data_IF_435771163037
#
_entry.id   IF_435771163037
#
_cell.length_a   1.000
_cell.length_b   1.000
_cell.length_c   1.000
_cell.angle_alpha   90.00
_cell.angle_beta   90.00
_cell.angle_gamma   90.00
#
_symmetry.space_group_name_H-M   'P 1'
#
loop_
_entity.id
_entity.type
_entity.pdbx_description
1 polymer ?
#
# COMPACT_ATOMS: atom_id res chain seq x y z
N UNK A 1 -20.13 23.23 -70.09
CA UNK A 1 -19.70 21.80 -69.90
C UNK A 1 -18.38 21.65 -68.91
N UNK A 2 -18.80 21.54 -67.37
CA UNK A 2 -18.45 21.23 -66.34
C UNK A 2 -17.17 19.95 -66.63
N UNK A 3 -16.23 20.63 -66.46
CA UNK A 3 -15.14 19.48 -65.85
C UNK A 3 -14.47 19.02 -64.85
N UNK A 4 -15.09 17.95 -64.42
CA UNK A 4 -14.78 17.02 -63.16
C UNK A 4 -13.31 16.38 -63.57
N UNK A 5 -12.76 17.13 -62.88
CA UNK A 5 -11.17 16.35 -61.68
C UNK A 5 -11.55 15.51 -61.44
N UNK A 6 -10.93 14.10 -62.19
CA UNK A 6 -11.42 13.10 -61.58
C UNK A 6 -10.19 12.70 -60.66
N UNK A 7 -9.73 12.29 -59.31
CA UNK A 7 -8.35 12.31 -59.16
C UNK A 7 -8.79 10.58 -58.91
N UNK A 8 -8.23 9.56 -59.23
CA UNK A 8 -8.01 8.79 -58.95
C UNK A 8 -6.23 8.55 -58.33
N UNK A 9 -6.85 7.85 -56.55
CA UNK A 9 -5.59 7.77 -56.07
C UNK A 9 -5.03 6.58 -55.90
N UNK A 10 -3.59 6.96 -56.16
CA UNK A 10 -2.76 5.93 -56.55
C UNK A 10 -2.28 5.24 -55.23
N UNK A 11 -2.85 4.21 -54.82
CA UNK A 11 -2.52 3.25 -53.90
C UNK A 11 -0.76 2.54 -53.82
N UNK A 12 0.08 3.35 -53.51
CA UNK A 12 1.85 2.72 -53.22
C UNK A 12 1.39 1.20 -52.24
N UNK A 13 2.13 0.62 -52.42
CA UNK A 13 2.27 -0.58 -51.55
C UNK A 13 3.35 0.00 -50.31
N UNK A 14 2.85 0.07 -48.94
CA UNK A 14 3.93 0.49 -47.99
C UNK A 14 5.00 -0.44 -47.61
N UNK A 15 6.13 -0.17 -47.00
CA UNK A 15 6.68 -1.17 -46.04
C UNK A 15 6.49 -1.02 -44.76
N UNK A 16 6.74 -2.06 -44.39
CA UNK A 16 6.34 -2.09 -42.66
C UNK A 16 7.46 -2.53 -42.25
N UNK A 17 7.17 -1.85 -40.47
CA UNK A 17 8.08 -2.63 -39.57
C UNK A 17 7.44 -2.67 -38.78
N UNK A 18 7.47 -3.87 -37.95
CA UNK A 18 6.65 -4.18 -36.54
C UNK A 18 7.78 -5.30 -35.50
N UNK A 19 7.12 -5.78 -34.36
CA UNK A 19 8.37 -5.92 -33.27
C UNK A 19 7.88 -5.95 -31.75
N UNK A 20 8.58 -6.54 -31.43
CA UNK A 20 8.54 -6.28 -29.90
C UNK A 20 9.68 -5.54 -28.86
N UNK A 21 9.65 -4.98 -27.80
CA UNK A 21 11.04 -4.88 -27.40
C UNK A 21 10.65 -5.37 -25.85
N UNK A 22 11.20 -6.23 -25.20
CA UNK A 22 11.28 -6.42 -24.38
C UNK A 22 12.53 -6.05 -23.33
N UNK A 23 12.47 -6.06 -21.93
CA UNK A 23 13.37 -5.31 -20.51
C UNK A 23 14.31 -7.02 -20.58
N UNK A 24 15.44 -7.01 -20.66
CA UNK A 24 16.82 -7.44 -20.46
C UNK A 24 16.81 -8.06 -19.36
N UNK A 25 16.40 -7.76 -17.98
CA UNK A 25 16.42 -8.30 -16.70
C UNK A 25 15.37 -9.43 -16.96
N UNK A 26 14.56 -9.25 -17.01
CA UNK A 26 13.05 -9.98 -16.30
C UNK A 26 12.10 -10.51 -17.73
N UNK A 27 13.05 -10.24 -19.15
CA UNK A 27 11.94 -10.29 -20.35
C UNK A 27 10.50 -10.12 -20.19
N UNK A 28 10.59 -9.14 -19.29
CA UNK A 28 8.50 -8.70 -19.07
C UNK A 28 8.60 -7.24 -20.51
N UNK A 29 7.41 -7.02 -21.46
CA UNK A 29 7.26 -6.21 -22.47
C UNK A 29 8.08 -4.64 -22.03
N UNK A 30 8.52 -3.97 -22.80
CA UNK A 30 9.18 -2.53 -22.41
C UNK A 30 7.67 -2.01 -22.83
N UNK A 31 7.14 -1.01 -22.21
CA UNK A 31 6.28 0.45 -22.76
C UNK A 31 7.06 1.60 -22.91
N UNK A 32 6.39 2.57 -23.99
CA UNK A 32 7.47 3.10 -23.72
C UNK A 32 8.83 3.37 -24.58
N UNK A 33 8.99 2.54 -24.83
CA UNK A 33 10.41 2.61 -25.58
C UNK A 33 9.82 3.62 -27.51
N UNK A 34 11.07 4.34 -26.97
CA UNK A 34 11.40 5.29 -28.49
C UNK A 34 11.66 4.19 -29.62
N UNK A 35 11.24 4.13 -30.82
CA UNK A 35 11.88 3.56 -31.93
C UNK A 35 11.61 4.51 -33.18
N UNK A 36 12.73 4.93 -33.56
CA UNK A 36 13.23 5.72 -34.53
C UNK A 36 14.05 5.27 -35.71
N UNK A 37 12.90 5.76 -37.00
CA UNK A 37 13.57 5.14 -38.35
C UNK A 37 14.33 6.51 -39.14
N UNK A 38 15.50 6.72 -38.98
CA UNK A 38 15.65 7.72 -40.10
C UNK A 38 15.70 7.58 -41.33
N UNK A 39 14.90 7.74 -42.23
CA UNK A 39 15.14 8.09 -43.68
C UNK A 39 15.00 9.04 -44.50
N UNK A 40 15.80 9.46 -45.55
CA UNK A 40 15.93 10.34 -46.02
C UNK A 40 14.88 11.96 -46.49
N UNK A 41 14.16 11.08 -46.69
CA UNK A 41 12.38 11.65 -46.56
C UNK A 41 11.99 11.80 -45.26
N UNK A 42 11.70 11.27 -44.45
CA UNK A 42 10.96 11.32 -43.56
C UNK A 42 11.66 10.35 -42.43
N UNK A 43 11.59 11.11 -40.93
CA UNK A 43 11.86 10.33 -39.74
C UNK A 43 9.96 9.75 -39.28
N UNK A 44 10.54 8.48 -39.04
CA UNK A 44 9.57 8.00 -38.22
C UNK A 44 9.54 7.50 -37.11
N UNK A 45 8.81 8.06 -35.86
CA UNK A 45 9.00 7.80 -34.62
C UNK A 45 7.53 7.01 -34.14
N UNK A 46 7.90 6.14 -33.24
CA UNK A 46 6.78 5.13 -32.74
C UNK A 46 7.16 4.65 -31.37
N UNK A 47 6.36 4.54 -30.62
CA UNK A 47 6.20 4.16 -29.19
C UNK A 47 6.19 2.50 -28.58
N UNK A 48 6.41 2.12 -28.51
CA UNK A 48 6.18 0.24 -27.87
C UNK A 48 4.87 0.82 -26.54
N UNK A 49 4.44 0.08 -26.99
CA UNK A 49 2.84 -0.29 -26.14
C UNK A 49 3.22 -1.03 -24.82
N UNK A 50 2.07 -1.33 -23.78
CA UNK A 50 2.13 -1.90 -23.00
C UNK A 50 2.46 -3.45 -22.85
N UNK A 51 2.14 -3.90 -24.40
CA UNK A 51 2.67 -5.12 -24.37
C UNK A 51 3.69 -5.43 -25.05
N UNK A 52 4.34 -4.31 -24.91
CA UNK A 52 6.18 -4.34 -26.02
C UNK A 52 6.29 -4.22 -27.38
N UNK A 53 5.02 -4.55 -28.19
CA UNK A 53 4.57 -4.34 -29.49
C UNK A 53 4.72 -3.11 -30.18
N UNK A 54 5.33 -2.71 -31.13
CA UNK A 54 5.31 -1.51 -31.61
C UNK A 54 4.89 -1.99 -33.45
N UNK A 55 4.41 -0.71 -34.29
CA UNK A 55 4.25 -0.79 -35.73
C UNK A 55 4.20 0.38 -36.30
N UNK A 56 5.04 0.29 -37.32
CA UNK A 56 5.15 1.60 -38.25
C UNK A 56 5.63 1.19 -39.54
N UNK A 57 5.39 2.16 -40.71
CA UNK A 57 5.68 1.69 -42.05
C UNK A 57 6.11 2.95 -42.50
N UNK A 58 6.50 2.52 -43.93
CA UNK A 58 6.91 3.70 -45.14
C UNK A 58 6.50 3.75 -46.65
N UNK A 59 6.93 4.90 -47.29
CA UNK A 59 6.70 4.20 -49.29
C UNK A 59 8.05 3.53 -49.48
N UNK A 60 9.22 4.22 -49.23
CA UNK A 60 10.22 3.86 -50.01
C UNK A 60 11.10 2.63 -49.58
N UNK A 61 11.14 1.83 -50.27
CA UNK A 61 12.31 0.50 -49.74
C UNK A 61 13.58 0.94 -49.63
N UNK A 62 14.36 0.47 -49.32
CA UNK A 62 16.10 0.67 -49.15
C UNK A 62 16.59 0.20 -48.08
N UNK A 63 17.65 -0.07 -47.33
CA UNK A 63 18.48 -0.10 -45.98
C UNK A 63 18.68 0.34 -45.05
N UNK A 64 17.79 0.41 -43.61
CA UNK A 64 17.71 1.47 -42.80
C UNK A 64 18.24 1.09 -41.45
N UNK A 65 18.52 1.82 -40.47
CA UNK A 65 18.87 1.50 -39.10
C UNK A 65 17.43 1.98 -38.56
N UNK A 66 17.21 1.17 -37.40
CA UNK A 66 16.37 1.49 -36.30
C UNK A 66 16.65 1.71 -35.27
N UNK A 67 16.90 2.84 -34.12
CA UNK A 67 17.44 3.29 -33.39
C UNK A 67 16.49 3.18 -32.31
N UNK A 68 16.56 1.78 -31.18
CA UNK A 68 15.68 1.77 -30.15
C UNK A 68 16.23 2.05 -28.59
N UNK A 69 15.44 3.22 -28.30
CA UNK A 69 16.15 4.09 -26.94
C UNK A 69 14.70 3.82 -25.92
N UNK A 70 15.32 4.03 -24.54
CA UNK A 70 14.62 4.11 -23.66
C UNK A 70 15.33 4.77 -22.12
N UNK A 71 14.95 6.35 -21.41
CA UNK A 71 15.43 6.45 -20.28
C UNK A 71 16.06 5.26 -19.84
N UNK A 72 17.18 4.58 -19.35
CA UNK A 72 17.74 4.13 -18.20
C UNK A 72 17.89 2.17 -18.78
N UNK A 73 18.04 2.51 -19.94
CA UNK A 73 18.11 1.35 -21.18
C UNK A 73 19.60 1.83 -22.10
N UNK A 74 20.26 0.93 -22.39
CA UNK A 74 21.47 1.10 -23.38
C UNK A 74 20.52 1.28 -24.85
N UNK A 75 21.01 2.62 -25.36
CA UNK A 75 20.43 2.91 -27.35
C UNK A 75 20.79 1.50 -27.88
N UNK A 76 19.84 0.85 -28.81
CA UNK A 76 20.66 -0.18 -29.65
C UNK A 76 20.53 0.72 -31.05
N UNK A 77 20.80 0.29 -32.24
CA UNK A 77 20.62 0.47 -33.45
C UNK A 77 20.95 -0.94 -34.38
N UNK A 78 19.55 -0.98 -35.01
CA UNK A 78 19.09 -2.35 -35.53
C UNK A 78 18.89 -2.01 -37.04
N UNK A 79 20.22 -2.31 -37.73
CA UNK A 79 20.12 -2.59 -38.96
C UNK A 79 18.94 -3.43 -39.79
N UNK A 80 18.20 -2.95 -40.95
CA UNK A 80 17.19 -3.89 -41.42
C UNK A 80 17.03 -3.01 -42.65
N UNK A 81 15.96 -3.79 -43.38
CA UNK A 81 15.34 -3.74 -45.04
C UNK A 81 14.51 -3.54 -45.25
N UNK A 82 13.83 -2.10 -45.47
CA UNK A 82 12.16 -2.16 -46.18
C UNK A 82 12.08 -3.03 -47.20
N UNK A 83 11.55 -3.64 -47.55
CA UNK A 83 11.06 -3.87 -48.67
C UNK A 83 9.59 -4.27 -49.20
N UNK A 84 9.25 -3.90 -50.24
CA UNK A 84 7.82 -2.91 -50.96
C UNK A 84 6.60 -4.12 -51.04
N UNK A 85 5.97 -3.80 -49.48
CA UNK A 85 4.76 -4.94 -49.66
C UNK A 85 4.87 -5.77 -48.51
N UNK A 86 6.17 -6.17 -47.99
CA UNK A 86 6.69 -6.76 -46.60
C UNK A 86 6.80 -6.36 -45.92
N UNK A 87 6.71 -7.17 -44.46
CA UNK A 87 7.02 -6.92 -43.04
C UNK A 87 8.27 -7.19 -42.51
N UNK A 88 8.80 -5.71 -42.13
CA UNK A 88 10.41 -6.35 -41.55
C UNK A 88 9.77 -6.77 -40.11
N UNK A 89 10.93 -7.65 -39.34
CA UNK A 89 10.24 -7.90 -38.24
C UNK A 89 11.75 -7.92 -37.19
N UNK A 90 11.43 -6.42 -36.40
CA UNK A 90 12.54 -6.59 -35.00
C UNK A 90 12.05 -6.71 -34.06
N UNK A 91 12.93 -7.46 -32.96
CA UNK A 91 12.50 -7.88 -31.68
C UNK A 91 13.82 -7.54 -30.95
N UNK A 92 13.64 -7.12 -29.92
CA UNK A 92 14.92 -6.16 -29.03
C UNK A 92 14.50 -6.80 -27.97
N UNK A 93 15.72 -7.26 -26.86
CA UNK A 93 15.92 -7.31 -25.57
C UNK A 93 16.87 -6.05 -25.24
N UNK A 94 16.05 -5.04 -24.73
CA UNK A 94 16.85 -3.91 -24.49
C UNK A 94 17.67 -4.01 -22.80
N UNK A 95 19.05 -3.97 -22.78
CA UNK A 95 19.66 -3.97 -21.98
C UNK A 95 19.58 -2.50 -20.60
N UNK A 96 19.40 -2.58 -19.40
CA UNK A 96 19.49 -1.37 -18.42
C UNK A 96 20.88 -1.20 -18.47
N UNK A 97 21.02 0.30 -17.99
CA UNK A 97 22.17 0.77 -18.25
C UNK A 97 22.67 0.62 -16.44
N UNK A 98 21.17 0.72 -15.25
CA UNK A 98 22.06 0.48 -14.10
C UNK A 98 21.02 -0.43 -13.72
N UNK A 99 20.93 -1.33 -12.71
CA UNK A 99 20.13 -2.66 -12.41
C UNK A 99 20.38 -2.83 -11.14
N UNK A 100 19.59 -3.08 -9.87
CA UNK A 100 20.35 -3.69 -8.60
C UNK A 100 18.93 -4.46 -8.37
N UNK A 101 19.53 -5.76 -7.61
CA UNK A 101 18.27 -6.32 -6.85
C UNK A 101 17.83 -5.94 -5.19
N UNK A 102 16.63 -5.57 -4.82
CA UNK A 102 16.17 -5.39 -3.81
C UNK A 102 15.38 -6.32 -3.25
N UNK A 103 15.76 -6.20 -1.97
CA UNK A 103 15.21 -7.18 -0.71
C UNK A 103 14.76 -6.74 0.41
N UNK A 104 14.19 -7.80 1.67
CA UNK A 104 13.56 -7.04 2.52
C UNK A 104 13.20 -7.75 3.93
N UNK A 105 13.03 -7.49 4.42
CA UNK A 105 11.94 -8.21 5.82
C UNK A 105 10.96 -7.63 6.50
N UNK A 106 9.62 -8.20 6.82
CA UNK A 106 8.57 -7.75 7.51
C UNK A 106 8.53 -8.36 8.31
N UNK A 107 8.80 -7.46 9.55
CA UNK A 107 8.88 -8.07 11.16
C UNK A 107 8.35 -7.22 12.37
N UNK A 108 7.31 -7.83 12.79
CA UNK A 108 6.52 -7.32 14.33
C UNK A 108 7.43 -6.63 14.98
N UNK A 109 7.13 -5.16 15.48
CA UNK A 109 8.26 -4.54 16.02
C UNK A 109 8.63 -4.84 17.42
N UNK A 110 7.79 -5.43 18.12
CA UNK A 110 7.61 -6.22 18.93
C UNK A 110 8.31 -7.69 19.38
N UNK A 111 7.77 -8.54 18.51
CA UNK A 111 8.52 -9.89 18.81
C UNK A 111 9.33 -10.04 17.86
N UNK A 112 9.68 -9.25 17.12
CA UNK A 112 10.70 -9.44 16.06
C UNK A 112 10.54 -10.41 15.20
N UNK A 113 9.04 -11.21 15.34
CA UNK A 113 8.98 -12.30 13.88
C UNK A 113 8.72 -11.70 13.15
N UNK A 114 9.32 -12.74 12.01
CA UNK A 114 8.14 -12.23 10.54
C UNK A 114 6.69 -11.84 10.25
N UNK A 115 6.45 -11.31 9.86
CA UNK A 115 4.72 -10.86 8.79
C UNK A 115 4.97 -11.45 8.00
N UNK A 116 4.16 -12.69 7.89
CA UNK A 116 4.07 -13.53 6.79
C UNK A 116 2.65 -13.13 5.67
N UNK A 117 3.16 -12.93 4.33
CA UNK A 117 1.95 -12.49 3.64
C UNK A 117 1.74 -10.55 3.49
N UNK A 118 2.54 -10.46 4.29
CA UNK A 118 2.81 -8.89 4.39
C UNK A 118 3.13 -8.37 2.87
N UNK A 119 1.92 -7.29 2.27
CA UNK A 119 1.81 -6.04 0.85
C UNK A 119 2.90 -5.42 1.09
N UNK A 120 4.17 -5.25 0.30
CA UNK A 120 5.41 -4.41 0.02
C UNK A 120 4.88 -3.27 -0.97
N UNK A 121 4.79 -2.33 -1.43
CA UNK A 121 5.09 -1.65 -2.08
C UNK A 121 6.42 -0.80 -2.19
N UNK A 122 7.38 -0.92 -3.13
CA UNK A 122 8.08 -0.82 -3.39
C UNK A 122 8.69 0.97 -4.65
N UNK A 123 8.71 1.72 -4.49
CA UNK A 123 8.83 2.90 -5.23
C UNK A 123 9.35 3.87 -5.07
N UNK A 124 9.71 4.70 -6.21
CA UNK A 124 10.45 5.55 -6.49
C UNK A 124 9.69 6.63 -7.38
N UNK A 125 10.06 7.76 -7.75
CA UNK A 125 9.74 8.73 -8.69
C UNK A 125 9.54 8.36 -10.25
N UNK A 126 9.99 7.13 -10.59
CA UNK A 126 9.73 6.59 -12.10
C UNK A 126 8.94 4.91 -11.98
N UNK A 127 9.30 4.62 -11.12
CA UNK A 127 8.69 2.66 -10.68
C UNK A 127 8.00 2.59 -9.51
N UNK A 128 6.91 1.98 -9.81
CA UNK A 128 6.47 1.26 -8.25
C UNK A 128 6.47 -0.13 -8.76
N UNK A 129 6.24 -1.12 -7.50
CA UNK A 129 6.38 -2.60 -7.71
C UNK A 129 5.95 -3.05 -6.47
N UNK A 130 4.45 -3.75 -6.95
CA UNK A 130 3.57 -4.20 -5.65
C UNK A 130 4.10 -6.00 -5.43
N UNK A 131 4.58 -5.98 -4.37
CA UNK A 131 5.49 -7.52 -3.76
C UNK A 131 4.53 -8.17 -2.40
N UNK A 132 4.73 -9.22 -2.14
CA UNK A 132 3.89 -10.24 -1.13
C UNK A 132 5.64 -10.42 -0.47
N UNK A 133 5.27 -10.46 1.01
CA UNK A 133 6.45 -11.13 1.62
C UNK A 133 5.72 -12.84 1.14
N UNK A 134 7.16 -13.42 2.15
CA UNK A 134 6.88 -14.99 1.97
C UNK A 134 6.62 -15.38 3.35
N UNK A 135 6.84 -16.24 3.77
CA UNK A 135 6.08 -17.01 5.06
C UNK A 135 7.16 -16.61 6.11
N UNK A 136 8.42 -16.02 5.51
CA UNK A 136 9.72 -15.80 6.32
C UNK A 136 10.02 -14.01 6.76
N UNK A 137 8.44 -13.38 6.23
CA UNK A 137 8.25 -12.51 5.65
C UNK A 137 9.58 -11.88 5.02
N UNK A 138 9.74 -12.36 3.96
CA UNK A 138 11.09 -11.53 3.41
C UNK A 138 10.22 -11.58 2.00
N UNK A 139 10.69 -10.22 1.28
CA UNK A 139 10.24 -9.67 -0.44
C UNK A 139 11.76 -9.11 -1.09
N UNK A 140 11.51 -9.59 -2.30
CA UNK A 140 12.44 -9.33 -3.43
C UNK A 140 11.60 -8.87 -4.60
N UNK A 141 12.89 -8.20 -5.28
CA UNK A 141 12.59 -8.05 -6.43
C UNK A 141 14.05 -7.79 -7.38
N UNK A 142 14.52 -8.85 -8.52
CA UNK A 142 15.39 -8.57 -8.89
C UNK A 142 15.63 -7.68 -10.19
N UNK A 143 16.54 -6.90 -10.49
CA UNK A 143 17.00 -6.52 -12.00
C UNK A 143 16.07 -5.60 -12.16
N UNK A 144 15.68 -4.06 -11.32
CA UNK A 144 15.08 -3.18 -11.59
C UNK A 144 16.02 -2.02 -11.56
N UNK A 145 15.79 -0.76 -12.17
CA UNK A 145 16.17 0.26 -12.73
C UNK A 145 16.99 0.94 -10.97
N UNK A 146 18.45 1.37 -10.63
CA UNK A 146 19.09 1.57 -9.79
C UNK A 146 18.16 2.97 -9.41
N UNK A 147 17.92 3.01 -8.37
CA UNK A 147 16.68 4.46 -8.36
C UNK A 147 16.82 4.56 -6.41
N UNK A 148 16.57 5.96 -5.84
CA UNK A 148 16.01 6.19 -4.76
C UNK A 148 14.87 5.47 -4.24
N UNK A 149 14.59 4.37 -4.10
CA UNK A 149 13.38 3.71 -3.36
C UNK A 149 12.81 3.98 -1.98
N UNK A 150 11.73 3.56 -1.66
CA UNK A 150 10.95 3.88 -0.80
C UNK A 150 10.26 2.71 -0.70
N UNK A 151 9.91 1.58 0.69
CA UNK A 151 9.49 0.77 0.68
C UNK A 151 8.52 0.86 1.57
N UNK A 152 7.27 1.24 1.39
CA UNK A 152 5.96 0.74 2.40
C UNK A 152 5.46 -0.78 2.58
N UNK A 153 5.20 -1.11 3.76
CA UNK A 153 4.83 -2.42 3.83
C UNK A 153 3.77 -2.42 4.81
N UNK A 154 2.71 -3.23 4.93
CA UNK A 154 1.62 -3.46 5.73
C UNK A 154 0.82 -4.67 5.57
N UNK A 155 0.64 -5.01 6.51
CA UNK A 155 -0.67 -5.94 6.66
C UNK A 155 -1.96 -6.31 8.01
N UNK A 156 -2.93 -6.55 7.29
CA UNK A 156 -4.46 -6.41 8.17
C UNK A 156 -3.86 -6.97 9.52
N UNK A 157 -4.21 -5.80 10.77
CA UNK A 157 -3.71 -6.31 12.10
C UNK A 157 -2.12 -5.61 12.39
N UNK A 158 -1.50 -4.87 11.63
CA UNK A 158 -0.70 -3.99 11.83
C UNK A 158 -0.88 -2.34 10.97
N UNK A 159 -0.09 -0.94 11.96
CA UNK A 159 0.01 -0.44 10.99
C UNK A 159 0.88 -0.30 9.79
N UNK A 160 0.77 0.19 9.06
CA UNK A 160 1.91 0.44 7.65
C UNK A 160 2.77 1.33 7.86
N UNK A 161 4.12 1.12 7.42
CA UNK A 161 5.36 1.65 7.92
C UNK A 161 6.16 1.98 6.42
N UNK A 162 6.67 2.95 6.22
CA UNK A 162 7.32 3.68 5.45
C UNK A 162 8.80 3.57 5.48
N UNK A 163 9.87 2.96 4.72
CA UNK A 163 11.23 3.23 5.14
C UNK A 163 11.95 3.89 4.07
N UNK A 164 12.97 4.36 3.62
CA UNK A 164 13.66 4.98 2.82
C UNK A 164 15.05 3.51 2.37
N UNK A 165 15.32 3.43 1.71
CA UNK A 165 16.33 2.61 1.19
C UNK A 165 17.97 3.57 0.85
N UNK A 166 17.69 4.83 0.89
CA UNK A 166 18.48 5.72 0.48
C UNK A 166 19.82 5.27 -0.43
N UNK A 167 19.76 4.57 -1.28
CA UNK A 167 20.86 3.92 -1.98
C UNK A 167 21.36 2.48 -1.23
N UNK A 168 20.41 1.80 -0.41
CA UNK A 168 20.74 0.32 0.09
C UNK A 168 19.49 -0.49 -0.45
N UNK A 169 20.23 -1.34 -1.06
CA UNK A 169 19.19 -2.64 -1.73
C UNK A 169 18.97 -3.34 -0.76
N UNK A 170 18.49 -3.18 0.63
CA UNK A 170 17.99 -4.22 1.38
C UNK A 170 17.32 -3.05 2.41
N UNK A 171 16.22 -3.62 3.18
CA UNK A 171 15.35 -3.21 4.05
C UNK A 171 14.75 -3.81 5.10
N UNK A 172 14.77 -3.85 6.57
CA UNK A 172 14.13 -4.33 7.62
C UNK A 172 13.18 -3.38 7.51
N UNK A 173 11.63 -4.00 7.66
CA UNK A 173 10.48 -3.06 8.09
C UNK A 173 9.93 -3.37 9.40
N UNK A 174 9.61 -2.62 10.24
CA UNK A 174 8.93 -2.80 11.22
C UNK A 174 7.63 -2.50 11.00
N UNK A 175 6.46 -3.19 11.43
CA UNK A 175 4.63 -3.22 11.77
C UNK A 175 4.77 -2.91 12.89
N UNK A 176 4.38 -2.22 13.77
CA UNK A 176 3.25 -2.01 14.53
C UNK A 176 2.22 -2.21 14.85
N UNK A 177 1.26 -3.39 15.62
CA UNK A 177 -0.04 -4.22 15.71
C UNK A 177 -0.47 -3.04 16.13
N UNK A 178 -1.62 -2.71 15.07
CA UNK A 178 -3.04 -1.59 15.25
C UNK A 178 -4.15 -2.41 13.86
N UNK A 179 -5.09 -1.65 13.73
CA UNK A 179 -5.76 -1.51 12.49
C UNK A 179 -5.91 -0.23 12.29
N UNK A 180 -5.30 0.12 11.18
CA UNK A 180 -5.18 1.17 10.25
C UNK A 180 -4.81 1.13 8.64
N UNK A 181 -5.77 1.46 7.82
CA UNK A 181 -5.58 1.20 6.12
C UNK A 181 -6.01 2.81 5.75
N UNK A 182 -5.39 3.41 5.17
CA UNK A 182 -5.41 4.51 4.68
C UNK A 182 -5.67 4.08 2.96
N UNK A 183 -5.91 2.96 2.74
CA UNK A 183 -6.24 2.33 1.31
C UNK A 183 -4.91 1.84 0.11
N UNK A 184 -3.85 2.55 0.87
CA UNK A 184 -2.70 2.60 -0.42
C UNK A 184 -2.41 1.09 -0.48
N UNK A 185 -2.70 0.30 0.21
CA UNK A 185 -2.35 -0.98 -0.17
C UNK A 185 -3.68 -1.68 0.10
N UNK A 186 -3.80 -3.12 -0.65
CA UNK A 186 -4.94 -4.06 -0.82
C UNK A 186 -4.55 -4.55 0.50
N UNK A 187 -5.60 -4.55 1.58
CA UNK A 187 -5.29 -5.07 2.67
C UNK A 187 -6.20 -5.99 2.74
N UNK A 188 -7.00 -6.59 2.18
CA UNK A 188 -8.00 -7.74 1.29
C UNK A 188 -9.38 -7.05 1.78
N UNK A 189 -10.06 -6.12 1.65
CA UNK A 189 -11.18 -5.91 2.16
C UNK A 189 -12.34 -6.47 1.07
N UNK A 190 -13.55 -6.60 1.52
CA UNK A 190 -14.18 -7.81 0.35
C UNK A 190 -15.57 -6.77 0.04
N UNK A 191 -15.98 -6.96 -1.23
CA UNK A 191 -17.24 -6.44 -1.58
C UNK A 191 -18.34 -7.18 -2.06
N UNK A 192 -19.49 -6.88 -1.17
CA UNK A 192 -20.72 -7.59 -2.31
C UNK A 192 -21.93 -6.50 -2.51
N UNK A 193 -22.81 -6.93 -3.29
CA UNK A 193 -23.83 -6.27 -3.61
C UNK A 193 -25.16 -6.53 -3.92
N UNK A 194 -26.45 -6.29 -3.92
CA UNK A 194 -27.58 -6.36 -4.71
C UNK A 194 -28.14 -5.55 -5.25
N UNK A 195 -27.56 -4.23 -5.66
CA UNK A 195 -27.85 -3.38 -6.40
C UNK A 195 -27.08 -3.82 -7.83
N UNK A 196 -27.49 -3.14 -8.65
CA UNK A 196 -27.35 -3.51 -9.99
C UNK A 196 -26.18 -2.74 -10.76
N UNK A 197 -25.85 -1.33 -9.77
CA UNK A 197 -24.49 -0.53 -10.40
C UNK A 197 -23.54 0.04 -9.04
N UNK A 198 -23.12 0.69 -9.74
CA UNK A 198 -22.58 1.93 -8.12
C UNK A 198 -21.64 0.85 -6.65
N UNK A 199 -21.00 -0.40 -7.53
CA UNK A 199 -20.06 -1.38 -7.27
C UNK A 199 -18.73 -0.43 -6.30
N UNK A 200 -18.42 -1.02 -4.62
CA UNK A 200 -17.21 -0.58 -4.45
C UNK A 200 -16.15 -0.65 -4.98
N UNK A 201 -15.55 0.43 -5.42
CA UNK A 201 -14.11 0.28 -5.97
C UNK A 201 -12.88 0.59 -5.28
N UNK A 202 -11.61 0.21 -4.78
CA UNK A 202 -10.21 0.95 -4.38
C UNK A 202 -9.98 1.58 -5.69
N UNK A 203 -9.78 2.86 -5.62
CA UNK A 203 -9.02 3.20 -6.48
C UNK A 203 -8.67 5.43 -6.62
N UNK A 204 -8.21 5.95 -6.96
CA UNK A 204 -8.08 7.01 -6.89
C UNK A 204 -9.62 7.74 -7.34
N UNK A 205 -10.14 8.60 -6.22
CA UNK A 205 -11.78 8.84 -6.90
C UNK A 205 -11.40 9.57 -8.11
N UNK A 206 -12.36 9.55 -8.98
CA UNK A 206 -12.75 10.52 -9.90
C UNK A 206 -13.90 11.16 -9.68
N UNK A 207 -14.00 12.32 -10.10
CA UNK A 207 -14.87 13.58 -9.48
C UNK A 207 -16.32 13.55 -10.49
N UNK A 208 -17.21 13.72 -10.50
CA UNK A 208 -18.01 13.83 -11.01
C UNK A 208 -19.00 14.65 -11.21
N UNK A 209 -19.76 15.42 -11.65
CA UNK A 209 -20.71 16.83 -11.77
C UNK A 209 -22.03 17.05 -12.32
N UNK A 210 -22.64 17.57 -11.56
CA UNK A 210 -23.85 17.83 -11.52
C UNK A 210 -24.44 18.90 -12.55
N UNK A 211 -25.87 18.77 -12.85
CA UNK A 211 -26.26 20.12 -13.26
C UNK A 211 -25.20 21.42 -12.39
N UNK A 212 -25.33 22.43 -13.50
CA UNK A 212 -24.63 23.63 -13.07
C UNK A 212 -22.72 23.43 -12.35
N UNK A 213 -22.71 22.60 -12.71
CA UNK A 213 -21.28 22.38 -12.13
C UNK A 213 -21.07 21.61 -10.73
N UNK A 214 -21.83 21.72 -9.85
CA UNK A 214 -22.40 21.16 -9.08
C UNK A 214 -21.07 19.39 -8.45
N UNK A 215 -20.61 19.51 -7.70
CA UNK A 215 -19.47 18.43 -7.41
C UNK A 215 -20.49 17.20 -6.88
N UNK A 216 -20.61 16.11 -6.88
CA UNK A 216 -21.53 15.13 -6.73
C UNK A 216 -20.40 13.98 -5.69
N UNK A 217 -19.27 13.19 -6.36
CA UNK A 217 -18.01 12.74 -5.91
C UNK A 217 -16.90 13.96 -6.36
N UNK A 218 -16.23 13.61 -4.80
CA UNK A 218 -14.97 14.32 -4.67
C UNK A 218 -13.91 13.91 -5.88
N UNK A 219 -13.07 14.80 -6.56
CA UNK A 219 -12.06 14.48 -7.27
C UNK A 219 -10.68 13.95 -6.98
N UNK A 220 -10.47 13.96 -5.28
CA UNK A 220 -9.23 13.37 -4.63
C UNK A 220 -9.74 12.94 -2.99
N UNK A 221 -9.36 11.56 -2.82
CA UNK A 221 -9.54 11.39 -1.41
C UNK A 221 -9.44 11.98 -0.46
N UNK A 222 -9.15 11.56 0.70
CA UNK A 222 -9.00 12.08 2.10
C UNK A 222 -8.34 12.85 2.64
N UNK A 223 -8.17 14.33 2.62
CA UNK A 223 -6.93 14.61 3.38
C UNK A 223 -6.23 14.43 4.76
N UNK A 224 -5.18 13.26 4.58
CA UNK A 224 -4.77 13.12 5.57
C UNK A 224 -3.65 11.74 5.74
N UNK A 225 -3.44 11.36 4.66
CA UNK A 225 -2.35 10.30 4.20
C UNK A 225 -1.72 11.01 3.45
N UNK A 226 -1.16 10.38 2.60
CA UNK A 226 0.15 10.39 1.23
C UNK A 226 -0.06 9.57 0.12
N UNK A 227 -1.26 9.16 0.07
CA UNK A 227 -1.79 8.69 -1.16
C UNK A 227 -2.66 9.23 -1.78
N UNK A 228 -3.50 8.62 -2.79
CA UNK A 228 -4.65 8.80 -3.22
C UNK A 228 -5.58 8.18 -3.65
N UNK A 229 -5.63 6.74 -2.69
CA UNK A 229 -6.47 5.68 -2.64
C UNK A 229 -7.40 5.58 -1.94
N UNK A 230 -8.72 5.70 -2.63
CA UNK A 230 -9.66 5.35 -1.13
C UNK A 230 -10.70 4.37 -2.20
N UNK A 231 -11.58 3.88 -0.79
CA UNK A 231 -12.84 2.96 -1.68
C UNK A 231 -14.37 4.05 -2.11
N UNK A 232 -14.52 3.80 -3.47
CA UNK A 232 -15.97 4.73 -3.51
C UNK A 232 -16.61 3.62 -4.09
N UNK A 233 -18.08 4.20 -4.28
CA UNK A 233 -19.36 3.81 -5.01
C UNK A 233 -19.05 3.93 -6.56
N UNK A 234 -18.96 3.34 -7.05
CA UNK A 234 -18.98 3.34 -9.12
C UNK A 234 -17.90 4.62 -9.43
N UNK A 235 -16.55 3.75 -9.33
CA UNK A 235 -15.54 5.10 -9.45
C UNK A 235 -15.37 5.26 -11.01
N UNK A 236 -16.22 5.69 -11.71
CA UNK A 236 -16.91 6.66 -13.46
C UNK A 236 -15.50 6.71 -13.47
N UNK A 237 -15.16 6.93 -15.42
CA UNK A 237 -14.22 7.67 -15.89
C UNK A 237 -14.50 8.94 -15.78
N UNK A 238 -13.62 10.26 -16.04
CA UNK A 238 -13.18 11.22 -16.09
C UNK A 238 -14.28 12.17 -16.71
N UNK A 239 -15.27 12.85 -16.65
CA UNK A 239 -16.22 13.35 -17.53
C UNK A 239 -17.56 12.62 -17.72
N UNK A 240 -17.66 11.63 -16.88
CA UNK A 240 -18.71 11.02 -16.38
C UNK A 240 -20.07 12.39 -16.50
N UNK A 241 -21.45 12.02 -16.62
CA UNK A 241 -22.42 12.22 -16.21
C UNK A 241 -23.32 11.50 -14.81
N UNK A 242 -23.40 12.19 -13.53
CA UNK A 242 -24.01 12.04 -12.43
C UNK A 242 -25.04 10.72 -13.36
N UNK A 243 -25.75 10.12 -12.04
CA UNK A 243 -26.46 8.99 -12.33
C UNK A 243 -25.73 7.79 -13.10
N UNK A 244 -24.70 7.97 -13.82
CA UNK A 244 -24.12 7.10 -14.70
C UNK A 244 -23.23 5.65 -13.66
N UNK A 245 -22.93 5.37 -12.89
CA UNK A 245 -22.31 4.54 -12.54
C UNK A 245 -22.17 4.44 -10.92
N UNK A 246 -23.96 5.54 -10.39
CA UNK A 246 -24.16 5.53 -9.29
C UNK A 246 -24.78 3.74 -8.41
N UNK A 247 -24.84 3.86 -7.20
CA UNK A 247 -25.69 3.29 -6.66
C UNK A 247 -26.81 2.48 -7.27
N UNK A 248 -27.80 1.99 -7.89
CA UNK A 248 -29.55 1.62 -8.64
C UNK A 248 -29.84 0.21 -7.79
N UNK A 249 -30.90 0.51 -7.36
CA UNK A 249 -31.90 -0.41 -7.21
C UNK A 249 -31.79 -1.86 -5.92
N UNK A 250 -31.28 -1.02 -4.90
CA UNK A 250 -30.14 -2.07 -3.74
C UNK A 250 -29.02 -1.75 -3.05
N UNK A 251 -28.39 -2.31 -2.44
CA UNK A 251 -27.24 -2.06 -1.42
C UNK A 251 -26.08 -2.32 -2.04
N UNK A 252 -24.66 -1.62 -2.25
CA UNK A 252 -23.57 -2.02 -2.13
C UNK A 252 -22.87 -2.21 -0.90
N UNK A 253 -21.79 -3.30 -0.73
CA UNK A 253 -21.48 -3.47 1.29
C UNK A 253 -20.16 -3.83 0.61
N UNK A 254 -19.38 -3.30 1.46
CA UNK A 254 -17.59 -2.76 1.71
C UNK A 254 -17.43 -3.22 2.88
N UNK A 255 -16.42 -4.72 2.98
CA UNK A 255 -16.26 -5.24 4.55
C UNK A 255 -14.99 -5.27 4.82
N UNK A 256 -14.38 -5.31 5.83
CA UNK A 256 -13.35 -4.99 6.12
C UNK A 256 -13.06 -6.79 6.68
N UNK A 257 -11.12 -7.35 6.50
CA UNK A 257 -11.45 -8.00 7.16
C UNK A 257 -11.48 -8.45 8.58
N UNK A 258 -10.84 -9.75 9.00
CA UNK A 258 -11.89 -9.62 10.17
C UNK A 258 -10.61 -9.73 11.42
N UNK A 259 -10.82 -8.95 12.56
CA UNK A 259 -9.97 -8.26 13.54
C UNK A 259 -10.31 -9.24 14.76
N UNK A 260 -9.38 -9.37 15.58
CA UNK A 260 -8.98 -10.16 16.77
C UNK A 260 -8.96 -8.82 17.54
N UNK A 261 -10.09 -8.84 18.27
CA UNK A 261 -10.15 -8.06 19.83
C UNK A 261 -9.98 -8.60 21.01
N UNK A 262 -9.61 -9.60 21.14
CA UNK A 262 -9.60 -10.53 22.64
C UNK A 262 -8.30 -9.78 22.87
N UNK A 263 -8.47 -9.71 24.24
CA UNK A 263 -7.55 -9.36 25.45
C UNK A 263 -7.77 -7.26 25.45
N UNK A 264 -8.88 -6.49 24.71
CA UNK A 264 -9.15 -5.26 24.95
C UNK A 264 -10.21 -5.45 25.44
N UNK A 265 -10.51 -3.97 26.26
CA UNK A 265 -11.77 -4.32 26.92
C UNK A 265 -12.94 -2.66 26.65
N UNK A 266 -12.19 -1.80 25.57
CA UNK A 266 -12.60 -0.71 25.03
C UNK A 266 -12.06 -0.34 23.38
N UNK A 267 -12.73 0.00 23.14
CA UNK A 267 -12.34 0.74 21.46
C UNK A 267 -13.77 1.55 20.58
N UNK A 268 -12.57 2.23 19.93
CA UNK A 268 -13.35 3.30 18.82
C UNK A 268 -12.90 2.63 17.16
N UNK A 269 -13.91 3.08 16.26
CA UNK A 269 -13.71 3.26 15.03
C UNK A 269 -13.78 4.48 14.76
N UNK A 270 -13.24 4.78 13.35
CA UNK A 270 -13.34 6.13 12.84
C UNK A 270 -12.76 5.93 11.64
N UNK A 271 -13.39 6.80 10.69
CA UNK A 271 -13.34 6.38 8.75
C UNK A 271 -13.51 8.23 8.46
N UNK A 272 -12.94 8.47 7.47
CA UNK A 272 -13.41 9.63 6.42
C UNK A 272 -14.48 8.92 5.68
N UNK A 273 -15.25 9.86 5.29
CA UNK A 273 -16.45 9.44 4.28
C UNK A 273 -17.28 10.38 4.07
N UNK A 274 -17.67 10.24 2.32
CA UNK A 274 -18.33 11.30 2.04
C UNK A 274 -19.43 10.44 1.89
N UNK A 275 -21.10 10.86 1.80
CA UNK A 275 -22.14 10.19 1.34
C UNK A 275 -23.12 11.33 0.26
N UNK A 276 -23.35 11.08 -0.94
CA UNK A 276 -23.99 11.94 -1.80
C UNK A 276 -26.07 11.28 -2.04
N UNK A 277 -26.78 12.24 -2.03
CA UNK A 277 -28.35 11.16 -2.05
C UNK A 277 -29.16 12.53 -2.53
N UNK A 278 -29.28 12.43 -3.76
CA UNK A 278 -29.90 13.82 -4.45
C UNK A 278 -30.64 13.32 -5.56
N UNK A 279 -30.59 14.32 -6.43
CA UNK A 279 -31.53 14.11 -7.54
C UNK A 279 -32.46 13.29 -7.68
N UNK A 280 -32.68 12.38 -8.13
CA UNK A 280 -34.29 11.71 -8.55
C UNK A 280 -35.96 12.34 -8.51
N UNK A 281 -36.61 11.02 -7.96
CA UNK A 281 -37.97 11.57 -7.84
C UNK A 281 -38.05 11.36 -6.18
N UNK A 282 -39.03 12.67 -5.42
CA UNK A 282 -39.38 12.39 -4.14
C UNK A 282 -38.24 12.99 -2.84
N UNK A 283 -38.54 13.14 -1.97
CA UNK A 283 -37.68 12.85 -0.57
C UNK A 283 -36.69 11.71 -1.02
N UNK A 284 -35.18 12.34 -0.67
CA UNK A 284 -34.41 11.15 -0.71
C UNK A 284 -34.41 10.43 0.85
N UNK A 285 -34.37 8.91 0.57
CA UNK A 285 -34.49 8.00 1.46
C UNK A 285 -33.26 7.21 1.65
N UNK A 286 -32.23 7.28 0.92
CA UNK A 286 -31.32 6.40 1.09
C UNK A 286 -30.34 6.77 1.73
N UNK A 287 -29.61 5.78 2.25
CA UNK A 287 -28.18 5.85 3.58
C UNK A 287 -26.65 4.88 3.18
N UNK A 288 -25.96 5.67 4.06
CA UNK A 288 -24.81 4.87 4.29
C UNK A 288 -24.54 4.81 5.28
N UNK A 289 -24.93 3.46 6.10
CA UNK A 289 -25.03 2.43 6.85
C UNK A 289 -23.30 1.71 7.25
N UNK A 290 -23.19 2.29 8.80
CA UNK A 290 -21.98 1.25 9.62
C UNK A 290 -22.17 0.05 10.18
N UNK A 291 -21.61 -0.89 9.94
CA UNK A 291 -22.09 -1.73 11.21
C UNK A 291 -20.98 -2.65 11.87
N UNK A 292 -20.85 -3.11 12.79
CA UNK A 292 -19.86 -3.99 13.55
C UNK A 292 -20.67 -5.01 13.30
N UNK A 293 -19.54 -6.02 12.54
CA UNK A 293 -20.38 -7.61 12.46
C UNK A 293 -19.29 -8.60 13.89
N UNK A 294 -20.20 -9.35 14.82
CA UNK A 294 -18.94 -9.80 15.59
C UNK A 294 -19.55 -11.25 15.03
N UNK A 295 -18.61 -11.94 14.93
CA UNK A 295 -19.06 -13.71 14.73
C UNK A 295 -20.24 -13.80 13.87
N UNK A 296 -20.61 -12.58 12.82
CA UNK A 296 -21.67 -12.92 11.93
C UNK A 296 -22.76 -12.40 12.52
N UNK A 297 -22.83 -11.11 13.80
CA UNK A 297 -23.89 -11.17 14.18
C UNK A 297 -23.39 -9.51 13.91
N UNK A 298 -24.59 -8.73 13.24
CA UNK A 298 -24.38 -7.07 12.97
C UNK A 298 -25.18 -6.23 14.13
N UNK A 299 -24.01 -5.42 14.40
CA UNK A 299 -24.66 -4.38 15.30
C UNK A 299 -24.53 -2.93 14.76
N UNK A 300 -25.80 -2.17 14.45
CA UNK A 300 -25.18 -0.87 13.99
C UNK A 300 -24.67 0.26 14.80
N UNK A 301 -23.87 0.94 14.06
CA UNK A 301 -23.36 1.84 14.69
C UNK A 301 -22.87 3.29 14.47
N UNK A 302 -23.53 3.45 12.70
CA UNK A 302 -23.63 4.97 12.12
C UNK A 302 -24.47 4.50 11.19
N UNK A 303 -25.15 5.97 11.32
CA UNK A 303 -25.61 5.93 9.87
C UNK A 303 -25.77 7.38 9.47
N UNK A 304 -25.40 7.58 7.83
CA UNK A 304 -25.79 8.73 7.61
C UNK A 304 -27.07 8.87 6.30
N UNK A 305 -27.52 9.46 6.56
CA UNK A 305 -28.31 10.28 5.28
C UNK A 305 -28.43 11.65 5.37
N UNK A 306 -27.54 12.58 5.46
CA UNK A 306 -27.57 14.02 5.14
C UNK A 306 -26.40 14.11 3.80
N UNK A 307 -27.05 13.76 2.34
CA UNK A 307 -26.52 14.18 1.40
C UNK A 307 -25.34 15.70 1.64
N UNK A 308 -24.28 15.15 0.82
CA UNK A 308 -22.82 15.86 0.84
C UNK A 308 -21.99 15.77 -0.15
N UNK A 309 -21.14 16.31 -1.04
CA UNK A 309 -20.09 15.82 -2.06
C UNK A 309 -18.89 15.91 -1.58
N UNK A 310 -18.51 16.09 -0.04
CA UNK A 310 -16.96 16.06 0.62
C UNK A 310 -16.58 15.57 1.84
N UNK A 311 -15.64 15.34 2.10
CA UNK A 311 -15.18 14.37 3.14
C UNK A 311 -15.13 14.60 4.45
N UNK A 312 -15.81 13.97 5.18
CA UNK A 312 -16.37 14.06 6.57
C UNK A 312 -15.58 13.59 7.43
N UNK A 313 -15.20 13.57 8.51
CA UNK A 313 -15.02 12.80 9.46
C UNK A 313 -16.00 12.18 10.45
N UNK A 314 -16.24 10.84 10.37
CA UNK A 314 -17.39 10.08 11.23
C UNK A 314 -16.90 10.40 12.67
N UNK A 315 -16.00 10.92 13.47
CA UNK A 315 -15.42 10.92 14.52
C UNK A 315 -15.02 9.36 15.12
N UNK A 316 -14.92 9.55 16.85
CA UNK A 316 -14.73 8.34 17.40
C UNK A 316 -15.86 7.81 17.29
N UNK A 317 -16.30 6.22 16.73
CA UNK A 317 -17.64 5.67 17.26
C UNK A 317 -17.18 4.26 18.28
N UNK A 318 -17.99 4.46 19.07
CA UNK A 318 -17.72 3.11 20.21
C UNK A 318 -18.10 2.13 19.30
N UNK A 319 -17.18 1.24 19.89
CA UNK A 319 -16.98 -0.31 19.31
C UNK A 319 -18.41 -1.09 20.31
N UNK A 320 -19.35 -2.07 19.99
CA UNK A 320 -20.11 -2.83 20.97
C UNK A 320 -19.34 -3.57 21.84
N UNK A 321 -19.45 -4.04 22.89
CA UNK A 321 -19.18 -4.81 23.91
C UNK A 321 -18.89 -6.02 23.68
N UNK A 322 -19.67 -6.50 22.78
CA UNK A 322 -19.66 -8.48 22.35
C UNK A 322 -18.46 -8.31 21.63
N UNK A 323 -17.37 -7.14 20.75
CA UNK A 323 -16.52 -7.43 19.69
C UNK A 323 -15.16 -7.34 20.50
N UNK A 324 -15.03 -7.29 22.19
CA UNK A 324 -13.70 -7.49 22.90
C UNK A 324 -13.77 -8.84 23.36
N UNK A 325 -14.30 -9.73 23.34
CA UNK A 325 -14.87 -11.49 23.23
C UNK A 325 -13.93 -12.43 22.01
N UNK A 326 -14.46 -11.65 21.01
CA UNK A 326 -14.21 -12.32 19.97
C UNK A 326 -12.88 -11.94 19.15
N UNK A 327 -12.25 -12.73 18.48
CA UNK A 327 -11.47 -12.80 17.01
C UNK A 327 -12.22 -12.73 15.50
N UNK A 328 -13.43 -12.70 15.40
CA UNK A 328 -13.60 -12.49 13.99
C UNK A 328 -14.73 -11.49 14.37
N UNK A 329 -14.05 -10.11 14.28
CA UNK A 329 -15.03 -8.66 14.60
C UNK A 329 -14.85 -7.93 12.82
N UNK A 330 -15.72 -7.72 12.39
CA UNK A 330 -15.62 -6.50 10.87
C UNK A 330 -16.34 -5.40 11.51
N UNK A 331 -15.94 -4.83 9.84
CA UNK A 331 -16.67 -3.45 9.46
C UNK A 331 -17.67 -3.88 8.57
N UNK A 332 -18.34 -3.18 8.35
CA UNK A 332 -19.18 -3.03 7.03
C UNK A 332 -19.96 -1.88 7.17
N UNK A 333 -19.74 -1.40 5.43
CA UNK A 333 -19.91 0.02 5.11
C UNK A 333 -21.12 -0.88 3.77
N UNK A 334 -22.36 0.16 4.04
CA UNK A 334 -23.66 -0.44 3.25
C UNK A 334 -23.62 0.98 2.81
N UNK A 335 -23.81 1.41 1.60
CA UNK A 335 -24.39 2.26 0.93
C UNK A 335 -25.91 1.53 0.39
N UNK A 336 -27.07 2.14 0.23
CA UNK A 336 -28.06 1.70 -0.12
C UNK A 336 -29.04 3.00 -1.06
N UNK A 337 -29.45 2.37 -2.43
CA UNK A 337 -30.62 2.97 -3.03
C UNK A 337 -31.80 2.30 -2.86
N UNK A 338 -32.80 2.72 -2.18
CA UNK A 338 -34.22 2.86 -2.00
C UNK A 338 -35.16 3.59 -2.94
N UNK A 339 -36.06 2.66 -3.27
CA UNK A 339 -37.24 3.13 -4.06
C UNK A 339 -37.96 4.00 -3.21
N UNK A 340 -38.50 5.74 -3.98
CA UNK A 340 -38.15 6.23 -5.11
C UNK A 340 -36.39 6.22 -5.65
N UNK A 341 -35.32 5.86 -6.79
CA UNK A 341 -34.33 5.58 -6.80
C UNK A 341 -33.63 7.18 -6.74
N UNK A 342 -32.49 6.93 -6.15
CA UNK A 342 -31.78 8.29 -6.27
C UNK A 342 -30.24 8.37 -7.15
N UNK A 343 -29.60 9.52 -6.96
CA UNK A 343 -28.62 9.17 -7.35
C UNK A 343 -27.28 9.25 -5.71
N UNK A 344 -27.28 7.83 -5.44
CA UNK A 344 -26.52 7.50 -4.16
C UNK A 344 -25.75 7.19 -4.40
N UNK A 345 -24.25 7.48 -4.03
CA UNK A 345 -22.77 7.48 -3.66
C UNK A 345 -22.49 7.85 -2.81
N UNK A 346 -20.93 6.83 -2.74
CA UNK A 346 -20.43 6.95 -1.37
C UNK A 346 -18.58 6.76 -1.13
N UNK A 347 -18.28 7.36 -0.67
CA UNK A 347 -16.78 6.62 -0.13
C UNK A 347 -16.42 6.86 1.13
N UNK A 348 -14.84 6.25 1.07
CA UNK A 348 -14.22 5.58 2.46
C UNK A 348 -13.19 5.73 2.52
N UNK A 349 -12.07 6.33 3.71
CA UNK A 349 -11.19 6.51 3.88
C UNK A 349 -10.35 6.73 5.00
N UNK A 350 -9.34 6.51 5.16
CA UNK A 350 -8.57 6.39 6.65
C UNK A 350 -9.46 5.64 7.42
N UNK A 351 -9.79 4.01 7.43
CA UNK A 351 -9.88 3.53 7.96
C UNK A 351 -9.29 3.25 9.47
N UNK A 352 -9.38 3.36 10.92
CA UNK A 352 -8.76 3.40 11.96
C UNK A 352 -9.61 2.88 13.27
N UNK A 353 -8.71 1.82 13.96
CA UNK A 353 -9.31 1.67 15.09
C UNK A 353 -8.49 1.70 16.55
N UNK A 354 -8.92 2.38 17.57
CA UNK A 354 -8.34 2.33 18.38
C UNK A 354 -8.86 1.52 19.64
N UNK A 355 -7.70 0.98 20.42
CA UNK A 355 -8.19 -0.10 21.49
C UNK A 355 -7.56 0.21 22.80
N UNK A 356 -8.27 0.00 23.84
CA UNK A 356 -7.81 0.12 25.03
C UNK A 356 -7.67 -1.70 25.76
N UNK A 357 -6.31 -1.83 25.93
CA UNK A 357 -6.20 -3.57 26.64
C UNK A 357 -6.61 -3.26 27.86
N UNK A 358 -7.49 -4.59 28.40
CA UNK A 358 -7.48 -5.22 29.35
C UNK A 358 -6.52 -4.83 30.51
N UNK A 359 -6.82 -4.05 31.87
CA UNK A 359 -5.83 -3.78 32.87
C UNK A 359 -5.70 -4.95 33.15
N UNK A 360 -4.10 -5.63 33.11
CA UNK A 360 -3.77 -6.62 33.32
C UNK A 360 -3.29 -7.82 32.47
N UNK A 361 -3.46 -7.28 30.88
CA UNK A 361 -2.65 -8.70 30.09
C UNK A 361 -2.07 -8.15 29.13
N UNK A 362 -1.87 -7.16 29.28
CA UNK A 362 -0.17 -6.74 28.76
C UNK A 362 0.35 -5.90 29.45
N UNK A 363 2.33 -6.29 29.10
CA UNK A 363 3.35 -5.77 29.92
C UNK A 363 3.20 -4.22 29.42
N UNK A 364 2.33 -3.17 29.79
CA UNK A 364 2.56 -2.18 28.97
C UNK A 364 4.49 -1.79 29.54
N UNK A 365 4.31 -0.72 27.80
CA UNK A 365 5.88 -1.07 27.66
C UNK A 365 6.34 0.35 28.31
N UNK A 366 7.32 0.04 29.04
CA UNK A 366 7.65 1.22 29.86
C UNK A 366 8.38 1.97 28.91
N UNK A 367 8.75 3.27 29.30
CA UNK A 367 9.62 4.20 27.92
C UNK A 367 11.12 4.17 28.74
N UNK A 368 11.14 3.48 30.02
CA UNK A 368 12.84 3.19 30.17
C UNK A 368 13.62 2.80 29.10
N UNK A 369 14.77 2.90 29.20
CA UNK A 369 15.46 2.49 27.95
C UNK A 369 16.69 1.96 28.68
N UNK A 370 17.72 0.99 28.05
CA UNK A 370 19.06 0.27 28.66
C UNK A 370 19.72 0.79 27.47
N UNK A 371 20.89 1.14 27.65
CA UNK A 371 22.64 0.58 26.61
C UNK A 371 23.37 0.03 27.46
N UNK A 372 24.37 -1.04 26.82
CA UNK A 372 25.47 -1.82 27.14
C UNK A 372 26.77 -1.09 26.64
N UNK A 373 27.76 -1.03 27.68
CA UNK A 373 29.25 -0.75 26.36
C UNK A 373 29.79 -1.23 27.70
N UNK A 374 30.85 -2.08 27.17
CA UNK A 374 30.85 -2.85 25.93
C UNK A 374 30.06 -3.95 25.51
N UNK A 375 29.76 -3.45 24.87
CA UNK A 375 28.68 -4.80 23.92
C UNK A 375 28.97 -5.53 22.70
N UNK A 376 29.67 -6.54 22.08
CA UNK A 376 30.14 -7.49 22.66
C UNK A 376 31.11 -6.97 24.15
N UNK A 377 31.10 -7.91 24.69
CA UNK A 377 32.41 -7.87 25.77
C UNK A 377 32.97 -9.46 26.73
N UNK A 378 34.20 -9.31 26.83
CA UNK A 378 35.02 -10.24 27.42
C UNK A 378 34.76 -10.68 28.85
N UNK A 379 35.05 -9.54 29.29
CA UNK A 379 34.55 -8.92 30.55
C UNK A 379 32.88 -8.26 31.15
N UNK A 380 32.78 -7.54 31.93
CA UNK A 380 31.80 -7.26 32.37
C UNK A 380 31.08 -6.15 31.50
N UNK A 381 29.34 -5.65 31.02
CA UNK A 381 28.91 -5.18 31.10
C UNK A 381 28.39 -3.74 31.85
N UNK A 382 28.72 -2.68 31.41
CA UNK A 382 28.04 -1.32 32.30
C UNK A 382 27.05 -1.09 31.43
N UNK A 383 25.89 -1.41 32.30
CA UNK A 383 24.34 -0.94 31.16
C UNK A 383 24.13 0.34 32.34
N UNK A 384 23.43 1.07 31.16
CA UNK A 384 23.10 2.71 31.88
C UNK A 384 21.62 2.27 31.35
N UNK A 385 20.78 3.10 32.09
CA UNK A 385 19.28 3.72 32.24
C UNK A 385 18.99 4.39 32.45
N UNK A 386 17.63 4.87 31.67
CA UNK A 386 16.69 5.40 31.96
C UNK A 386 15.61 5.34 32.39
N UNK A 387 14.87 5.55 33.24
CA UNK A 387 13.36 5.08 33.49
C UNK A 387 12.37 5.62 32.98
N UNK A 388 12.50 6.82 31.81
CA UNK A 388 11.43 7.82 31.64
C UNK A 388 10.74 8.33 32.16
N UNK A 389 9.38 7.81 32.59
CA UNK A 389 8.45 8.88 33.41
C UNK A 389 8.15 7.81 34.34
N UNK A 390 8.88 6.37 34.91
CA UNK A 390 8.06 5.65 35.96
C UNK A 390 8.04 6.24 37.02
N UNK A 391 7.42 6.31 37.90
CA UNK A 391 7.53 6.88 39.13
C UNK A 391 7.50 5.85 40.15
N UNK A 392 7.40 4.67 39.87
CA UNK A 392 7.65 3.39 40.95
C UNK A 392 8.63 2.89 41.20
N UNK A 393 8.89 1.98 41.91
CA UNK A 393 10.15 1.12 42.10
C UNK A 393 10.00 0.13 40.97
N UNK A 394 11.62 0.02 40.30
CA UNK A 394 11.44 -0.96 39.14
C UNK A 394 12.58 -1.76 39.48
N UNK A 395 12.51 -2.73 38.58
CA UNK A 395 13.81 -4.07 38.88
C UNK A 395 14.44 -4.21 37.04
N UNK A 396 15.56 -3.89 37.46
CA UNK A 396 16.58 -4.83 35.91
C UNK A 396 16.59 -6.11 36.45
N UNK A 397 16.68 -7.00 35.76
CA UNK A 397 16.61 -7.89 35.17
C UNK A 397 17.48 -8.64 33.76
N UNK A 398 18.61 -9.62 34.22
CA UNK A 398 18.97 -10.04 32.89
C UNK A 398 18.77 -11.60 32.79
N UNK A 399 18.34 -12.20 31.82
CA UNK A 399 17.93 -13.51 31.26
C UNK A 399 18.80 -14.09 30.15
N UNK A 400 19.12 -15.30 30.49
CA UNK A 400 20.05 -16.15 29.20
C UNK A 400 19.03 -16.04 27.93
N UNK A 401 19.27 -17.13 27.31
CA UNK A 401 18.08 -17.37 26.08
C UNK A 401 17.13 -18.40 26.57
N UNK A 402 17.80 -19.26 27.41
CA UNK A 402 16.58 -20.25 28.21
C UNK A 402 15.60 -19.83 29.15
N UNK A 403 15.65 -17.90 29.44
CA UNK A 403 14.66 -17.11 30.51
C UNK A 403 15.25 -17.33 31.74
N UNK A 404 16.33 -18.50 31.97
CA UNK A 404 16.71 -18.06 33.39
C UNK A 404 17.24 -16.90 33.75
N UNK A 405 16.75 -16.29 35.11
CA UNK A 405 17.22 -15.13 35.22
C UNK A 405 19.02 -15.55 35.75
N UNK A 406 19.83 -14.42 35.52
CA UNK A 406 21.16 -13.94 35.59
C UNK A 406 21.24 -13.50 36.42
N UNK A 407 20.94 -12.65 36.30
CA UNK A 407 20.88 -10.59 37.53
C UNK A 407 19.89 -10.24 37.52
N UNK A 408 19.29 -9.24 38.78
CA UNK A 408 18.42 -8.96 39.22
C UNK A 408 18.72 -7.53 40.01
N UNK A 409 18.38 -6.53 39.60
CA UNK A 409 18.69 -5.76 40.59
C UNK A 409 17.63 -4.49 40.55
N UNK A 410 17.04 -3.93 42.31
CA UNK A 410 16.21 -2.99 42.05
C UNK A 410 16.63 -1.42 41.69
N UNK A 411 15.95 -0.54 40.93
CA UNK A 411 16.38 0.82 40.35
C UNK A 411 15.62 1.72 40.71
N UNK A 412 15.75 2.56 41.51
CA UNK A 412 14.82 3.58 42.69
C UNK A 412 15.09 4.82 41.78
N UNK A 413 16.46 5.33 41.27
CA UNK A 413 16.63 6.01 40.58
C UNK A 413 16.22 6.69 38.80
N UNK A 414 15.73 7.69 38.78
CA UNK A 414 15.71 8.09 36.80
C UNK A 414 16.72 7.56 36.10
N UNK A 415 17.91 8.02 36.47
CA UNK A 415 18.91 7.29 35.54
C UNK A 415 20.21 6.40 36.77
N UNK A 416 20.49 6.24 36.03
CA UNK A 416 21.96 5.13 36.74
C UNK A 416 23.13 3.95 36.09
N UNK A 417 23.73 3.51 36.46
CA UNK A 417 24.37 2.50 35.97
C UNK A 417 24.99 1.54 36.26
N UNK A 418 25.17 0.09 36.21
CA UNK A 418 24.69 -1.30 36.71
C UNK A 418 26.22 -1.99 35.96
N UNK A 419 26.96 -2.31 36.51
CA UNK A 419 27.83 -3.38 36.45
C UNK A 419 27.63 -5.16 36.57
N UNK A 420 27.66 -5.66 35.38
CA UNK A 420 26.99 -7.42 35.50
C UNK A 420 27.88 -7.86 34.47
N UNK A 421 27.96 -9.63 34.78
CA UNK A 421 28.46 -10.68 33.69
C UNK A 421 29.01 -10.81 33.75
N UNK A 422 30.67 -10.49 34.56
CA UNK A 422 31.87 -10.75 34.80
C UNK A 422 32.32 -12.28 34.27
N UNK A 423 31.26 -12.92 35.31
CA UNK A 423 31.63 -14.08 35.27
C UNK A 423 30.51 -15.46 34.60
N UNK A 424 30.05 -14.55 33.76
CA UNK A 424 28.77 -14.86 32.66
C UNK A 424 29.61 -16.19 31.79
N UNK A 425 28.89 -17.58 31.10
CA UNK A 425 29.52 -17.67 29.89
C UNK A 425 29.43 -16.79 28.87
N UNK A 426 30.29 -17.44 27.63
CA UNK A 426 30.13 -16.33 26.39
C UNK A 426 28.78 -17.20 25.87
N UNK A 427 28.12 -16.68 25.58
CA UNK A 427 26.66 -16.14 24.74
C UNK A 427 25.80 -15.54 24.99
N UNK A 428 24.33 -15.27 24.78
CA UNK A 428 23.38 -13.98 24.70
C UNK A 428 22.79 -14.56 25.45
N UNK A 429 22.58 -12.90 25.98
CA UNK A 429 21.86 -12.60 27.36
C UNK A 429 20.39 -11.40 26.69
N UNK A 430 19.79 -10.97 27.78
CA UNK A 430 18.67 -9.92 27.57
C UNK A 430 18.70 -8.93 28.95
N UNK A 431 18.77 -7.87 28.85
CA UNK A 431 18.41 -7.18 29.64
C UNK A 431 17.12 -6.57 29.74
N UNK A 432 16.33 -6.44 30.57
CA UNK A 432 14.83 -5.74 30.61
C UNK A 432 14.77 -4.81 32.19
N UNK A 433 13.70 -3.47 31.85
CA UNK A 433 13.62 -3.54 33.42
C UNK A 433 11.71 -2.98 33.66
N UNK A 434 11.53 -4.34 34.82
CA UNK A 434 10.40 -4.45 35.17
C UNK A 434 10.11 -3.44 36.10
N UNK A 435 7.89 -2.92 36.00
CA UNK A 435 7.25 -2.11 37.21
C UNK A 435 6.31 -2.95 37.01
N UNK A 436 6.48 -3.95 37.87
CA UNK A 436 4.84 -4.49 38.27
C UNK A 436 4.64 -5.41 36.88
N UNK A 437 3.61 -4.94 36.16
CA UNK A 437 3.17 -5.91 34.71
C UNK A 437 3.83 -5.05 33.92
N UNK A 438 4.48 -3.90 33.83
CA UNK A 438 5.34 -3.74 32.52
C UNK A 438 6.74 -3.96 32.62
N UNK A 439 7.41 -3.76 30.75
CA UNK A 439 8.90 -4.24 30.88
C UNK A 439 9.32 -3.43 30.10
N UNK A 440 10.24 -2.87 29.76
CA UNK A 440 10.79 -2.52 28.84
C UNK A 440 11.46 -2.88 27.44
N UNK A 441 11.57 -2.62 26.29
CA UNK A 441 12.12 -3.52 25.51
C UNK A 441 13.49 -4.17 25.94
N UNK A 442 13.63 -5.28 25.31
CA UNK A 442 14.65 -5.85 26.15
C UNK A 442 16.46 -5.97 25.15
N UNK A 443 17.35 -5.61 25.75
CA UNK A 443 18.36 -5.06 25.14
C UNK A 443 19.28 -6.08 24.98
N UNK A 444 19.74 -7.08 23.72
CA UNK A 444 20.04 -7.68 23.50
C UNK A 444 22.10 -7.13 24.06
N UNK A 445 22.35 -8.68 24.94
CA UNK A 445 23.27 -8.17 25.44
C UNK A 445 24.71 -9.49 24.62
N UNK A 446 25.59 -9.76 24.52
CA UNK A 446 27.04 -10.83 23.45
C UNK A 446 27.97 -10.57 24.40
N UNK A 447 27.96 -12.16 25.31
CA UNK A 447 29.19 -12.71 25.90
C UNK A 447 30.02 -13.19 25.58
N UNK A 448 31.50 -12.69 25.17
CA UNK A 448 32.13 -13.64 24.34
C UNK A 448 33.67 -13.86 25.74
#
# INVERSE_FOLDING_TARGET
PAVFNVFTPTYVRACYLEGTVLNGCNGFPLNGANIEVNTPEIRVDVSSKTNGVFKTGQVTPGDYVATISKPGFVTQNIPFSFVTGQVATINVTMVPEAVSDYSGVVLDAITQQPVPNAFVELFSATQSFDLAADADGKFDVDCILTDNYQATAGAWGYLSNTVSLNGSTSANIMLQRGYYDDFQLDLGWTTSATASSGFWELGDPVGTYGNQNNLVNPEFDANGDNNQQCYVTGNGASGNSVGGDDVDDGSVTLISPAMDLTGFSNGTISFYYWFYNGFGQGTPNDELAVNVLVNGQSYPVFIETVSGSTWRFSGDIALPAQAFSSNDVKVEFVATDNDPGHVTEAGVDIFKVELTPVSGTQNPFLTASIQAAPNPTHSDFILSYNLGNTQDAAVLEVRNLLGQLMYTQPVDTKTGRIQCGGNWTPGVYFASIHNGNAQSQPLKLVKE
#
